data_IF_031425296047
#
_entry.id   IF_031425296047
#
_cell.length_a   1.000
_cell.length_b   1.000
_cell.length_c   1.000
_cell.angle_alpha   90.00
_cell.angle_beta   90.00
_cell.angle_gamma   90.00
#
_symmetry.space_group_name_H-M   'P 1'
#
loop_
_entity.id
_entity.type
_entity.pdbx_description
1 polymer ?
#
# COMPACT_ATOMS: atom_id res chain seq x y z
N UNK A 1 -14.35 18.79 2.86
CA UNK A 1 -12.34 18.51 2.41
C UNK A 1 -12.56 18.48 1.31
N UNK A 2 -13.81 17.76 0.05
CA UNK A 2 -13.55 17.77 -1.18
C UNK A 2 -14.61 19.15 -1.73
N UNK A 3 -15.58 19.46 -0.96
CA UNK A 3 -16.61 20.96 -1.51
C UNK A 3 -16.22 21.83 -1.02
N UNK A 4 -15.46 22.51 -0.20
CA UNK A 4 -15.14 23.10 0.34
C UNK A 4 -13.60 24.03 0.21
N UNK A 5 -12.96 23.47 -1.08
CA UNK A 5 -11.25 23.28 -1.91
C UNK A 5 -11.63 23.78 -3.61
N UNK A 6 -11.62 24.78 -4.14
CA UNK A 6 -12.04 25.17 -5.17
C UNK A 6 -11.40 24.67 -6.35
N UNK A 7 -10.39 23.68 -6.30
CA UNK A 7 -9.25 22.84 -7.11
C UNK A 7 -10.05 21.59 -6.89
N UNK A 8 -10.90 21.07 -6.62
CA UNK A 8 -11.51 19.51 -6.44
C UNK A 8 -12.95 19.99 -6.88
N UNK A 9 -13.39 21.34 -7.40
CA UNK A 9 -14.91 21.23 -7.83
C UNK A 9 -14.85 20.53 -9.20
N UNK A 10 -16.13 19.88 -9.81
CA UNK A 10 -16.22 19.00 -10.89
C UNK A 10 -15.50 17.91 -11.02
N UNK A 11 -14.53 17.23 -9.97
CA UNK A 11 -14.48 15.58 -9.75
C UNK A 11 -14.51 14.90 -8.96
N UNK A 12 -16.15 13.91 -9.53
CA UNK A 12 -16.32 13.17 -8.94
C UNK A 12 -16.06 11.74 -8.62
N UNK A 13 -16.67 11.13 -8.15
CA UNK A 13 -16.04 9.92 -7.43
C UNK A 13 -16.44 8.55 -8.71
N UNK A 14 -16.02 7.59 -9.16
CA UNK A 14 -15.95 6.71 -10.37
C UNK A 14 -17.34 6.09 -10.07
N UNK A 15 -18.42 5.71 -10.65
CA UNK A 15 -19.61 5.81 -10.90
C UNK A 15 -19.70 4.05 -10.33
N UNK A 16 -18.72 3.08 -10.93
CA UNK A 16 -18.44 1.92 -10.06
C UNK A 16 -17.27 1.45 -9.17
N UNK A 17 -17.61 0.97 -8.36
CA UNK A 17 -16.40 0.11 -7.52
C UNK A 17 -15.14 -0.53 -8.44
N UNK A 18 -15.56 -0.81 -9.20
CA UNK A 18 -14.50 -1.74 -10.64
C UNK A 18 -13.51 -0.28 -10.65
N UNK A 19 -12.57 0.35 -10.10
CA UNK A 19 -11.64 1.58 -10.30
C UNK A 19 -10.68 0.97 -9.80
N UNK A 20 -9.54 1.60 -10.25
CA UNK A 20 -8.14 1.64 -10.32
C UNK A 20 -8.25 2.19 -8.89
N UNK A 21 -8.82 3.04 -8.10
CA UNK A 21 -8.62 3.37 -6.57
C UNK A 21 -8.14 2.14 -5.71
N UNK A 22 -9.04 0.82 -5.78
CA UNK A 22 -8.92 0.68 -5.32
C UNK A 22 -8.07 -0.75 -5.89
N UNK A 23 -8.35 -1.07 -6.96
CA UNK A 23 -7.76 -2.54 -7.63
C UNK A 23 -6.06 -1.79 -7.85
N UNK A 24 -5.55 -0.65 -8.00
CA UNK A 24 -4.17 0.01 -7.74
C UNK A 24 -3.83 0.31 -6.64
N UNK A 25 -4.30 1.54 -5.96
CA UNK A 25 -3.84 1.70 -4.48
C UNK A 25 -3.59 0.70 -3.70
N UNK A 26 -4.91 -0.63 -3.53
CA UNK A 26 -4.99 -1.25 -2.37
C UNK A 26 -3.74 -2.35 -2.47
N UNK A 27 -3.14 -2.99 -3.83
CA UNK A 27 -2.25 -3.73 -4.19
C UNK A 27 -0.54 -3.35 -3.89
N UNK A 28 -0.85 -2.02 -4.92
CA UNK A 28 0.44 -1.49 -4.96
C UNK A 28 0.69 -0.24 -4.00
N UNK A 29 0.07 0.23 -3.47
CA UNK A 29 0.19 1.37 -1.87
C UNK A 29 0.00 0.56 -0.53
N UNK A 30 -0.87 0.42 -0.32
CA UNK A 30 -1.73 -0.02 0.78
C UNK A 30 -0.56 -1.31 1.67
N UNK A 31 -0.67 -1.92 0.84
CA UNK A 31 -0.36 -3.40 0.74
C UNK A 31 1.59 -3.45 1.27
N UNK A 32 2.03 -2.93 0.43
CA UNK A 32 3.34 -2.77 0.97
C UNK A 32 3.93 -1.86 2.26
N UNK A 33 2.91 -0.20 1.95
CA UNK A 33 3.34 0.06 3.36
C UNK A 33 2.81 -0.47 4.40
N UNK A 34 1.54 -1.29 4.66
CA UNK A 34 1.60 -1.81 5.49
C UNK A 34 2.45 -2.72 5.69
N UNK A 35 2.82 -3.75 5.24
CA UNK A 35 4.10 -4.52 5.16
C UNK A 35 5.47 -3.98 5.89
N UNK A 36 6.30 -3.15 5.28
CA UNK A 36 6.71 -2.19 6.15
C UNK A 36 6.05 -2.29 7.38
N UNK A 37 5.32 -1.38 7.64
CA UNK A 37 5.06 -1.22 8.79
C UNK A 37 4.79 -2.22 9.85
N UNK A 38 4.44 -3.42 9.78
CA UNK A 38 4.38 -4.36 10.52
C UNK A 38 5.73 -5.07 10.91
N UNK A 39 6.72 -4.98 9.59
CA UNK A 39 7.82 -5.89 9.46
C UNK A 39 8.67 -4.79 10.68
N UNK A 40 8.74 -3.30 10.61
CA UNK A 40 9.44 -2.52 11.48
C UNK A 40 8.85 -1.90 12.65
N UNK A 41 7.84 -2.74 13.56
CA UNK A 41 7.29 -2.58 14.79
C UNK A 41 6.01 -0.93 14.64
N UNK A 42 5.55 -0.92 13.70
CA UNK A 42 5.03 0.64 13.16
C UNK A 42 3.35 -0.41 13.50
N UNK A 43 2.42 0.40 14.11
CA UNK A 43 1.36 -0.23 13.53
C UNK A 43 0.29 0.72 12.62
N UNK A 44 -0.44 -0.56 11.88
CA UNK A 44 -0.93 -0.38 10.48
C UNK A 44 -2.42 -0.47 10.83
N UNK A 45 -3.07 -0.76 12.40
CA UNK A 45 -4.46 -1.40 12.04
C UNK A 45 -5.49 -0.59 11.22
N UNK A 46 -5.07 0.72 11.34
CA UNK A 46 -5.71 1.19 9.94
C UNK A 46 -5.60 0.99 8.89
N UNK A 47 -4.40 0.95 8.24
CA UNK A 47 -4.69 0.50 6.63
C UNK A 47 -5.15 -0.90 6.43
N UNK A 48 -4.83 -1.70 7.58
CA UNK A 48 -5.29 -3.31 7.32
C UNK A 48 -6.74 -3.29 7.56
N UNK A 49 -7.70 -2.16 8.15
CA UNK A 49 -8.74 -2.46 8.16
C UNK A 49 -9.32 -1.75 6.70
N UNK A 50 -8.76 -0.87 5.87
CA UNK A 50 -8.73 -0.47 5.02
C UNK A 50 -8.45 -1.53 3.39
N UNK A 51 -7.03 -2.06 3.71
CA UNK A 51 -7.46 -3.37 2.62
C UNK A 51 -8.35 -4.35 2.88
N UNK A 52 -8.54 -4.59 4.61
CA UNK A 52 -10.17 -6.01 4.19
C UNK A 52 -11.14 -4.90 4.13
N UNK A 53 -11.53 -4.02 4.04
CA UNK A 53 -12.81 -3.60 3.31
C UNK A 53 -12.08 -3.60 1.74
N UNK A 54 -11.34 -3.62 1.35
CA UNK A 54 -10.87 -3.50 -0.32
C UNK A 54 -11.03 -4.46 -0.78
N UNK A 55 -10.60 -5.43 -0.23
CA UNK A 55 -10.53 -7.27 -0.39
C UNK A 55 -12.07 -7.45 -0.53
N UNK A 56 -13.06 -7.37 0.58
CA UNK A 56 -14.82 -7.33 0.59
C UNK A 56 -14.79 -7.00 -0.08
N UNK A 57 -15.04 -5.87 -0.64
CA UNK A 57 -15.26 -4.79 -1.75
C UNK A 57 -15.50 -5.57 -3.44
N UNK A 58 -14.03 -6.13 -3.30
CA UNK A 58 -13.73 -6.62 -4.80
C UNK A 58 -13.39 -7.86 -5.05
N UNK A 59 -14.06 -8.69 -3.85
CA UNK A 59 -14.21 -10.56 -3.67
C UNK A 59 -12.25 -10.74 -4.06
N UNK A 60 -11.45 -9.46 -3.44
CA UNK A 60 -10.47 -10.26 -4.23
C UNK A 60 -8.99 -10.37 -2.74
N UNK A 61 -8.15 -11.10 -2.71
CA UNK A 61 -7.37 -11.33 -2.17
C UNK A 61 -5.73 -10.00 -2.17
N UNK A 62 -5.91 -8.80 -1.52
CA UNK A 62 -5.36 -7.79 -1.47
C UNK A 62 -3.89 -7.85 -1.38
N UNK A 63 -3.82 -9.07 0.17
CA UNK A 63 -2.52 -9.63 0.69
C UNK A 63 -1.82 -10.65 -0.31
N UNK A 64 -2.76 -11.37 -0.63
CA UNK A 64 -1.99 -12.14 -2.09
C UNK A 64 -1.49 -11.94 -3.66
N UNK A 65 -2.35 -10.71 -3.68
CA UNK A 65 -2.01 -9.96 -4.86
C UNK A 65 -0.75 -9.48 -4.91
N UNK A 66 -1.39 -8.19 -3.64
CA UNK A 66 -0.45 -7.25 -3.91
C UNK A 66 1.38 -7.41 -3.55
N UNK A 67 2.53 -6.42 -3.41
CA UNK A 67 3.30 -6.33 -3.18
C UNK A 67 4.05 -6.37 -2.03
N UNK A 68 3.97 -7.62 -1.41
CA UNK A 68 4.57 -7.84 0.00
C UNK A 68 5.64 -8.06 0.25
N UNK A 69 6.80 -7.74 0.94
CA UNK A 69 8.07 -7.85 1.27
C UNK A 69 8.92 -9.39 0.71
N UNK A 70 8.05 -10.18 0.61
CA UNK A 70 9.10 -11.48 0.22
C UNK A 70 8.79 -11.31 -1.25
N UNK A 71 7.98 -10.78 -1.95
CA UNK A 71 7.43 -10.56 -3.25
C UNK A 71 8.82 -9.55 -3.87
N UNK A 72 9.08 -8.11 -3.14
CA UNK A 72 10.04 -7.24 -3.16
C UNK A 72 11.08 -7.76 -3.11
N UNK A 73 11.57 -9.02 -2.50
CA UNK A 73 12.89 -9.70 -2.02
C UNK A 73 13.70 -8.85 -0.83
N UNK A 74 13.34 -7.65 -0.35
CA UNK A 74 13.33 -6.76 1.01
C UNK A 74 13.23 -7.94 2.28
N UNK A 75 12.84 -8.78 2.35
CA UNK A 75 11.69 -9.59 3.48
C UNK A 75 13.02 -9.81 4.76
N UNK A 76 14.34 -9.43 4.33
CA UNK A 76 14.85 -9.87 6.00
C UNK A 76 16.17 -8.78 6.09
N UNK A 77 16.00 -7.59 5.51
CA UNK A 77 16.82 -6.62 5.48
C UNK A 77 16.33 -5.88 6.78
N UNK A 78 17.30 -5.44 7.71
CA UNK A 78 17.30 -4.39 8.81
C UNK A 78 16.69 -3.11 7.88
N UNK A 79 16.38 -2.51 8.99
CA UNK A 79 16.26 -0.57 8.48
C UNK A 79 17.64 0.03 7.89
N UNK A 80 18.66 0.01 8.39
CA UNK A 80 19.85 -0.01 7.28
C UNK A 80 20.29 -0.36 6.46
N UNK A 81 20.17 -1.68 6.29
CA UNK A 81 20.59 -2.44 4.85
C UNK A 81 19.30 -1.92 4.07
N UNK A 82 18.15 -1.84 4.25
CA UNK A 82 16.81 -1.06 3.49
C UNK A 82 17.31 0.04 3.08
N UNK A 83 17.68 1.18 4.10
CA UNK A 83 17.80 2.06 3.62
C UNK A 83 19.32 2.44 2.49
N UNK A 84 20.29 1.52 2.73
CA UNK A 84 21.72 1.37 1.74
C UNK A 84 21.13 0.69 0.95
N UNK A 85 20.96 0.14 0.27
CA UNK A 85 19.49 -0.48 -0.66
C UNK A 85 19.03 0.32 -1.24
N UNK A 86 17.75 1.14 -1.17
CA UNK A 86 17.44 2.29 -1.94
C UNK A 86 18.23 3.42 -2.06
N UNK A 87 19.11 3.59 -1.56
CA UNK A 87 20.03 4.71 -1.71
C UNK A 87 21.26 3.96 -2.78
N UNK A 88 21.70 3.30 -2.79
CA UNK A 88 22.73 2.92 -3.76
C UNK A 88 22.71 1.33 -4.35
N UNK A 89 21.37 1.26 -4.47
CA UNK A 89 21.15 -0.22 -5.10
C UNK A 89 21.98 -1.32 -5.18
N UNK A 90 22.86 -1.44 -4.16
CA UNK A 90 23.19 -2.80 -3.44
C UNK A 90 23.04 -2.79 -2.18
N UNK A 91 23.20 -4.31 -2.02
CA UNK A 91 22.65 -4.46 -0.28
C UNK A 91 24.28 -4.89 0.34
N UNK A 92 24.14 -4.18 1.44
CA UNK A 92 25.64 -3.71 2.63
C UNK A 92 26.10 -5.36 2.99
N UNK A 93 26.43 -5.44 2.72
CA UNK A 93 27.16 -7.15 2.76
C UNK A 93 28.41 -7.03 4.20
#
# INVERSE_FOLDING_TARGET
MIYNQTGYYGINAPSTLQHRYISEDVPMSLVPIAALGERYGVSVNGINAIIRLGCILHSTDYWRKGRTLDKLGIKDLSVSELTHYVNNGEIAV
#
